data_IF_674816172934
#
_entry.id   IF_674816172934
#
_cell.length_a   1.000
_cell.length_b   1.000
_cell.length_c   1.000
_cell.angle_alpha   90.00
_cell.angle_beta   90.00
_cell.angle_gamma   90.00
#
_symmetry.space_group_name_H-M   'P 1'
#
loop_
_entity.id
_entity.type
_entity.pdbx_description
1 polymer ?
#
# COMPACT_ATOMS: atom_id res chain seq x y z
N UNK A 1 11.50 -75.77 23.04
CA UNK A 1 12.98 -76.64 22.52
C UNK A 1 13.70 -75.24 22.54
N UNK A 2 14.17 -74.59 23.37
CA UNK A 2 15.59 -74.24 23.84
C UNK A 2 16.24 -73.96 22.32
N UNK A 3 16.72 -73.06 22.26
CA UNK A 3 18.23 -72.64 22.17
C UNK A 3 18.07 -71.11 22.07
N UNK A 4 18.83 -70.07 22.68
CA UNK A 4 19.96 -69.90 23.72
C UNK A 4 21.09 -69.42 22.06
N UNK A 5 21.19 -67.80 22.18
CA UNK A 5 22.44 -67.02 22.08
C UNK A 5 22.49 -65.63 22.36
N UNK A 6 23.25 -65.39 23.34
CA UNK A 6 23.69 -64.06 24.20
C UNK A 6 24.48 -63.76 23.54
N UNK A 7 25.15 -62.64 23.02
CA UNK A 7 26.32 -62.19 22.79
C UNK A 7 26.63 -60.64 22.23
N UNK A 8 27.18 -59.64 22.70
CA UNK A 8 27.48 -58.67 23.55
C UNK A 8 27.96 -57.87 23.30
N UNK A 9 27.87 -56.94 24.45
CA UNK A 9 28.23 -55.41 24.55
C UNK A 9 29.51 -54.90 24.05
N UNK A 10 29.47 -54.03 23.35
CA UNK A 10 30.86 -52.51 23.07
C UNK A 10 30.09 -51.40 23.65
N UNK A 11 30.17 -50.89 24.66
CA UNK A 11 30.31 -49.48 24.62
C UNK A 11 31.84 -48.81 24.37
N UNK A 12 31.70 -48.05 23.26
CA UNK A 12 32.62 -47.37 23.17
C UNK A 12 32.71 -45.95 23.31
N UNK A 13 33.41 -45.15 24.62
CA UNK A 13 33.23 -44.35 24.88
C UNK A 13 33.86 -43.14 23.55
N UNK A 14 33.70 -42.03 22.93
CA UNK A 14 34.08 -40.89 22.15
C UNK A 14 34.32 -40.18 23.32
N UNK A 15 35.87 -40.20 23.46
CA UNK A 15 36.80 -39.11 23.87
C UNK A 15 36.92 -37.82 23.43
N UNK A 16 36.26 -36.41 24.06
CA UNK A 16 36.18 -35.08 23.82
C UNK A 16 37.68 -34.77 23.62
N UNK A 17 38.01 -34.04 23.12
CA UNK A 17 39.03 -33.17 22.54
C UNK A 17 39.61 -31.71 23.48
N UNK A 18 41.04 -31.65 23.90
CA UNK A 18 41.42 -30.87 25.09
C UNK A 18 41.49 -29.35 24.54
N UNK A 19 40.51 -28.62 25.74
CA UNK A 19 40.61 -27.40 25.78
C UNK A 19 42.53 -26.60 26.28
N UNK A 20 42.60 -25.92 25.05
CA UNK A 20 43.89 -24.98 25.05
C UNK A 20 43.25 -23.83 25.59
N UNK A 21 44.10 -23.13 26.50
CA UNK A 21 43.82 -22.43 27.84
C UNK A 21 44.40 -20.86 26.86
N UNK A 22 43.74 -20.02 26.21
CA UNK A 22 44.50 -18.82 26.45
C UNK A 22 44.50 -17.65 27.22
N UNK A 23 45.47 -17.33 27.61
CA UNK A 23 45.68 -16.11 28.26
C UNK A 23 45.75 -14.92 27.51
N UNK A 24 44.90 -14.08 28.60
CA UNK A 24 44.43 -12.81 28.58
C UNK A 24 46.00 -11.92 28.49
N UNK A 25 45.97 -11.16 27.28
CA UNK A 25 47.48 -9.79 27.23
C UNK A 25 46.53 -8.84 28.45
N UNK A 26 46.97 -8.40 29.64
CA UNK A 26 46.27 -7.41 29.91
C UNK A 26 47.29 -6.01 29.57
N UNK A 27 46.57 -5.46 28.29
CA UNK A 27 47.05 -4.22 27.83
C UNK A 27 46.84 -2.98 29.17
N UNK A 28 48.10 -2.26 29.31
CA UNK A 28 48.05 -1.40 29.80
C UNK A 28 48.17 -0.32 29.13
N UNK A 29 46.85 0.13 29.76
CA UNK A 29 46.13 1.89 29.20
C UNK A 29 47.16 3.07 30.01
N UNK A 30 48.02 3.60 30.19
CA UNK A 30 48.52 4.74 30.75
C UNK A 30 47.23 5.60 31.02
N UNK A 31 47.33 5.90 32.57
CA UNK A 31 46.18 6.93 33.18
C UNK A 31 46.37 8.11 32.82
N UNK A 32 44.85 8.01 32.61
CA UNK A 32 44.59 9.81 32.74
C UNK A 32 44.41 9.84 34.52
N UNK A 33 45.48 10.46 34.48
CA UNK A 33 45.60 11.88 35.51
C UNK A 33 44.73 12.97 35.37
N UNK A 34 43.94 13.18 36.16
CA UNK A 34 43.29 14.35 36.74
C UNK A 34 42.53 15.30 35.47
N UNK A 35 41.40 14.60 35.51
CA UNK A 35 40.39 15.18 34.72
C UNK A 35 38.98 15.47 35.61
N UNK A 36 38.91 16.58 35.86
CA UNK A 36 37.88 17.71 37.02
C UNK A 36 36.96 16.79 35.99
N UNK A 37 36.21 16.22 37.78
CA UNK A 37 35.11 15.90 37.05
C UNK A 37 33.97 17.12 36.85
N UNK A 38 34.22 18.08 35.57
CA UNK A 38 32.89 19.36 35.66
C UNK A 38 32.01 18.11 34.45
N UNK A 39 30.74 18.41 35.48
CA UNK A 39 29.80 17.86 34.52
C UNK A 39 29.25 18.40 32.78
N UNK A 40 28.92 17.96 32.17
CA UNK A 40 29.23 18.01 30.51
C UNK A 40 28.25 19.16 30.74
N UNK A 41 27.52 19.09 31.57
CA UNK A 41 26.21 20.47 31.42
C UNK A 41 26.78 21.88 32.53
N UNK A 42 28.01 21.51 32.97
CA UNK A 42 29.08 22.67 33.79
C UNK A 42 29.36 24.15 32.79
N UNK A 43 28.35 25.38 32.34
CA UNK A 43 28.80 26.26 32.50
C UNK A 43 27.51 26.41 31.19
N UNK A 44 26.96 25.33 30.89
CA UNK A 44 26.12 25.38 29.95
C UNK A 44 24.74 25.95 30.20
N UNK A 45 24.49 27.19 29.54
CA UNK A 45 23.02 27.82 30.09
C UNK A 45 21.89 27.76 29.30
N UNK A 46 21.90 27.22 27.79
CA UNK A 46 21.26 26.82 26.82
C UNK A 46 20.60 27.92 26.40
N UNK A 47 21.43 29.19 26.28
CA UNK A 47 20.69 30.82 25.43
C UNK A 47 19.77 31.00 26.69
N UNK A 48 19.33 30.36 27.94
CA UNK A 48 18.75 30.71 28.90
C UNK A 48 17.23 30.12 28.54
N UNK A 49 16.75 30.07 27.75
CA UNK A 49 15.72 29.19 26.73
C UNK A 49 15.70 27.73 26.96
N UNK A 50 16.30 27.19 27.75
CA UNK A 50 16.29 24.95 28.05
C UNK A 50 16.69 25.14 29.10
N UNK A 51 17.18 23.54 29.36
CA UNK A 51 17.39 23.13 30.29
C UNK A 51 18.23 21.76 29.67
N UNK A 52 19.92 21.93 30.25
CA UNK A 52 20.78 21.07 30.07
C UNK A 52 20.50 19.71 30.22
N UNK A 53 20.20 18.45 29.14
CA UNK A 53 20.77 17.48 29.88
C UNK A 53 22.13 16.81 29.10
N UNK A 54 22.18 15.51 29.69
CA UNK A 54 23.42 14.74 29.12
C UNK A 54 23.08 13.62 28.28
N UNK A 55 23.91 13.63 27.06
CA UNK A 55 23.23 12.44 26.59
C UNK A 55 24.80 11.73 26.09
N UNK A 56 25.47 10.45 26.86
CA UNK A 56 26.74 10.24 27.38
C UNK A 56 27.94 11.30 28.03
N UNK A 57 28.66 11.77 27.07
CA UNK A 57 29.39 12.94 27.36
C UNK A 57 29.36 14.29 26.78
N UNK A 58 28.39 14.16 26.39
CA UNK A 58 27.94 15.22 25.45
C UNK A 58 26.74 16.17 26.11
N UNK A 59 26.95 17.55 26.65
CA UNK A 59 25.74 18.20 26.86
C UNK A 59 24.87 18.78 25.72
N UNK A 60 23.66 18.29 25.76
CA UNK A 60 22.34 18.58 24.97
C UNK A 60 21.46 19.38 26.25
N UNK A 61 21.01 20.89 24.74
CA UNK A 61 19.63 21.69 25.59
C UNK A 61 18.87 21.05 25.18
N UNK A 62 17.88 20.67 25.62
CA UNK A 62 15.69 21.09 25.62
C UNK A 62 15.37 21.97 25.86
N UNK A 63 15.16 23.02 24.40
CA UNK A 63 14.83 23.77 24.85
C UNK A 63 13.06 24.26 25.09
N UNK A 64 13.18 25.56 25.45
CA UNK A 64 11.41 25.66 25.66
C UNK A 64 10.82 25.55 24.50
N UNK A 65 9.29 26.12 24.50
CA UNK A 65 8.63 25.61 23.77
C UNK A 65 9.07 27.60 22.21
N UNK A 66 8.86 27.45 21.07
CA UNK A 66 9.38 28.45 20.04
C UNK A 66 10.79 28.41 20.24
N UNK A 67 11.50 26.86 20.54
CA UNK A 67 13.25 27.40 20.14
C UNK A 67 13.92 26.24 20.06
N UNK A 68 14.95 25.40 19.33
CA UNK A 68 15.07 24.71 18.88
C UNK A 68 16.44 24.21 18.87
N UNK A 69 17.27 23.04 19.64
CA UNK A 69 17.94 22.88 19.98
C UNK A 69 19.46 22.76 18.76
N UNK A 70 20.50 23.72 19.75
CA UNK A 70 21.44 23.45 18.71
C UNK A 70 22.81 23.02 19.09
N UNK A 71 23.09 21.89 19.69
CA UNK A 71 23.86 21.28 20.12
C UNK A 71 23.85 22.20 21.62
N UNK A 72 24.71 23.01 22.29
CA UNK A 72 24.51 23.54 23.31
C UNK A 72 23.89 24.57 23.79
N UNK A 73 23.38 25.19 22.41
CA UNK A 73 22.50 26.47 22.42
C UNK A 73 20.82 26.03 21.77
N UNK A 74 20.04 26.89 22.58
CA UNK A 74 18.67 26.98 21.35
C UNK A 74 18.94 28.32 21.14
N UNK A 75 18.09 28.23 19.88
CA UNK A 75 18.01 29.10 18.77
C UNK A 75 16.62 29.36 18.58
N UNK A 76 16.10 30.77 18.44
CA UNK A 76 14.53 30.91 18.31
C UNK A 76 14.35 30.46 16.90
N UNK A 77 13.29 29.43 17.31
CA UNK A 77 12.56 28.73 15.80
C UNK A 77 11.58 30.05 15.42
N UNK A 78 12.40 30.58 14.46
CA UNK A 78 11.15 31.56 13.89
C UNK A 78 10.52 30.52 13.07
N UNK A 79 9.43 31.03 13.12
CA UNK A 79 7.96 30.21 12.46
C UNK A 79 8.44 29.29 11.36
N UNK A 80 8.80 28.33 10.82
CA UNK A 80 9.22 27.49 10.37
C UNK A 80 8.39 26.16 10.44
N UNK A 81 7.41 26.52 9.92
CA UNK A 81 6.23 26.38 8.25
C UNK A 81 5.99 24.98 8.71
N UNK A 82 4.77 24.32 8.63
CA UNK A 82 3.91 22.97 7.69
C UNK A 82 3.28 23.58 6.76
N UNK A 83 2.97 23.29 5.65
CA UNK A 83 2.28 23.45 4.61
C UNK A 83 1.14 23.70 4.68
N UNK A 84 0.94 24.87 3.69
CA UNK A 84 -0.36 25.33 3.05
C UNK A 84 -0.36 25.35 2.05
N UNK A 85 -1.43 24.75 1.51
CA UNK A 85 -2.64 24.88 0.12
C UNK A 85 -2.29 26.70 -0.37
N UNK A 86 -2.36 26.87 -1.91
CA UNK A 86 -2.20 27.98 -2.19
C UNK A 86 -3.85 28.26 -1.35
N UNK A 87 -4.48 28.56 -1.09
CA UNK A 87 -5.48 29.04 -0.27
C UNK A 87 -5.59 29.31 1.47
N UNK A 88 -4.10 28.92 1.88
CA UNK A 88 -3.77 29.68 3.26
C UNK A 88 -4.19 28.77 4.33
N UNK A 89 -4.45 27.77 4.18
CA UNK A 89 -5.59 26.61 5.61
C UNK A 89 -4.40 26.19 5.93
N UNK A 90 -4.48 26.02 7.24
CA UNK A 90 -3.46 24.78 8.23
C UNK A 90 -3.65 24.18 7.76
N UNK A 91 -2.56 22.99 7.20
CA UNK A 91 -2.27 21.73 7.17
C UNK A 91 -2.15 21.07 8.25
N UNK A 92 -2.65 21.35 9.59
CA UNK A 92 -1.89 20.50 10.43
C UNK A 92 -2.68 19.14 10.63
N UNK A 93 -1.41 18.37 10.27
CA UNK A 93 -1.48 17.18 10.12
C UNK A 93 -2.70 16.45 11.59
N UNK A 94 -3.71 16.27 11.58
CA UNK A 94 -4.75 16.12 12.77
C UNK A 94 -5.15 15.10 12.44
N UNK A 95 -4.39 13.73 13.19
CA UNK A 95 -5.26 12.57 13.21
C UNK A 95 -6.46 12.64 13.98
N UNK A 96 -8.13 12.37 13.16
CA UNK A 96 -9.01 12.18 13.35
C UNK A 96 -9.98 13.40 12.76
N UNK A 97 -9.53 13.86 11.79
CA UNK A 97 -10.34 14.60 10.94
C UNK A 97 -11.06 14.19 9.90
N UNK A 98 -11.11 13.13 9.71
CA UNK A 98 -11.89 12.34 8.82
C UNK A 98 -11.17 11.68 7.28
N UNK A 99 -10.17 12.57 7.19
CA UNK A 99 -9.02 12.86 6.49
C UNK A 99 -8.03 11.89 6.08
N UNK A 100 -7.03 11.07 5.34
CA UNK A 100 -5.93 10.44 5.91
C UNK A 100 -4.76 11.33 4.88
N UNK A 101 -4.24 11.85 5.36
CA UNK A 101 -2.95 12.40 4.88
C UNK A 101 -1.58 11.93 4.30
N UNK A 102 -0.47 12.48 3.78
CA UNK A 102 0.76 11.54 2.65
C UNK A 102 1.52 10.55 4.17
N UNK A 103 0.93 11.26 5.63
CA UNK A 103 2.29 11.09 6.88
C UNK A 103 1.37 10.26 7.37
N UNK A 104 0.06 10.17 7.53
CA UNK A 104 -0.69 9.16 8.67
C UNK A 104 -1.03 8.05 7.92
N UNK A 105 -1.18 6.67 8.87
CA UNK A 105 -0.86 5.70 8.21
C UNK A 105 -2.73 4.98 8.62
N UNK A 106 -3.51 6.03 8.94
CA UNK A 106 -5.09 5.90 9.49
C UNK A 106 -5.88 7.44 9.70
N UNK A 107 -7.11 8.08 9.10
CA UNK A 107 -7.43 8.66 9.95
C UNK A 107 -9.19 8.48 10.09
N UNK A 108 -10.07 7.93 11.30
CA UNK A 108 -10.81 7.84 11.63
C UNK A 108 -11.78 8.80 12.05
N UNK A 109 -11.09 10.16 11.86
CA UNK A 109 -12.23 11.46 12.21
C UNK A 109 -12.36 11.86 13.45
N UNK A 110 -11.74 11.12 14.78
CA UNK A 110 -11.81 11.07 16.15
C UNK A 110 -10.03 10.80 16.71
N UNK A 111 -10.42 11.15 18.14
CA UNK A 111 -8.44 11.08 19.05
C UNK A 111 -9.12 10.37 19.74
N UNK A 112 -9.46 9.12 19.55
CA UNK A 112 -9.85 7.84 20.47
C UNK A 112 -8.18 6.64 19.97
N UNK A 113 -8.33 6.73 21.18
CA UNK A 113 -6.64 5.57 21.27
C UNK A 113 -7.53 4.65 20.61
N UNK A 114 -8.73 3.29 20.58
CA UNK A 114 -8.40 2.24 20.64
C UNK A 114 -9.83 2.12 19.70
N UNK A 115 -10.15 2.37 18.67
CA UNK A 115 -11.10 2.18 18.19
C UNK A 115 -10.60 1.84 16.01
N UNK A 116 -9.39 1.85 16.05
CA UNK A 116 -8.80 1.60 14.97
C UNK A 116 -7.74 2.43 14.53
N UNK A 117 -7.41 3.85 15.11
CA UNK A 117 -6.32 4.50 14.74
C UNK A 117 -6.42 5.38 16.04
N UNK A 118 -4.92 5.45 16.73
CA UNK A 118 -4.95 6.18 17.57
C UNK A 118 -4.32 7.63 17.21
N UNK A 119 -4.28 8.71 18.18
CA UNK A 119 -4.31 10.42 17.87
C UNK A 119 -2.93 10.28 17.84
N UNK A 120 -2.30 9.77 17.49
CA UNK A 120 -0.72 9.81 16.75
C UNK A 120 -1.00 8.98 15.20
N UNK A 121 -2.51 8.36 14.51
CA UNK A 121 -2.50 8.17 13.42
C UNK A 121 -1.42 6.78 12.92
N UNK A 122 -0.99 6.66 14.19
CA UNK A 122 -1.06 4.94 13.91
C UNK A 122 -1.93 3.71 13.79
N UNK A 123 -2.06 2.73 13.43
CA UNK A 123 -2.90 1.69 13.32
C UNK A 123 -2.92 1.17 14.84
N UNK A 124 -4.14 1.33 15.40
CA UNK A 124 -4.52 0.70 16.29
C UNK A 124 -5.65 -0.46 16.30
N UNK A 125 -5.42 -1.82 16.55
CA UNK A 125 -6.71 -2.57 16.34
C UNK A 125 -7.24 -2.25 18.04
N UNK A 126 -8.74 -2.34 17.64
CA UNK A 126 -9.31 -2.76 19.08
C UNK A 126 -10.05 -4.16 19.49
N UNK A 127 -10.73 -4.76 18.30
CA UNK A 127 -11.38 -5.47 18.12
C UNK A 127 -10.48 -6.97 16.96
N UNK A 128 -11.20 -8.09 17.09
CA UNK A 128 -10.26 -8.99 15.69
C UNK A 128 -11.01 -8.31 14.78
N UNK A 129 -12.16 -7.73 14.30
CA UNK A 129 -12.48 -6.72 13.21
C UNK A 129 -11.74 -5.94 12.54
N UNK A 130 -11.14 -5.51 13.57
CA UNK A 130 -10.55 -4.47 13.11
C UNK A 130 -9.13 -4.87 11.95
N UNK A 131 -8.65 -5.85 12.50
CA UNK A 131 -7.62 -6.73 11.55
C UNK A 131 -8.42 -7.80 10.89
N UNK A 132 -9.39 -7.46 10.12
CA UNK A 132 -9.66 -8.34 9.19
C UNK A 132 -8.99 -8.25 7.99
N UNK A 133 -8.04 -9.37 7.19
CA UNK A 133 -7.47 -9.39 6.30
C UNK A 133 -8.21 -9.78 4.82
N UNK A 134 -9.54 -10.52 5.27
CA UNK A 134 -10.22 -11.26 3.98
C UNK A 134 -9.77 -12.38 4.09
N UNK A 135 -8.86 -13.44 4.85
CA UNK A 135 -8.97 -15.00 4.65
C UNK A 135 -9.03 -15.43 5.79
N UNK A 136 -10.52 -15.62 5.77
CA UNK A 136 -11.37 -16.66 6.64
C UNK A 136 -10.70 -18.14 7.33
N UNK A 137 -9.65 -18.41 6.74
CA UNK A 137 -8.27 -19.39 7.28
C UNK A 137 -7.72 -18.79 8.04
N UNK A 138 -7.44 -17.70 8.81
CA UNK A 138 -6.91 -17.13 9.36
C UNK A 138 -8.18 -16.05 10.85
N UNK A 139 -7.68 -16.54 12.05
CA UNK A 139 -8.49 -16.01 12.73
C UNK A 139 -7.42 -14.57 12.98
N UNK A 140 -8.53 -13.54 12.92
CA UNK A 140 -8.13 -11.97 13.39
C UNK A 140 -7.72 -11.95 14.53
N UNK A 141 -6.87 -11.47 14.92
CA UNK A 141 -6.21 -11.04 16.37
C UNK A 141 -6.07 -9.87 16.85
N UNK A 142 -6.38 -8.85 17.47
CA UNK A 142 -5.73 -7.94 18.28
C UNK A 142 -4.73 -8.22 19.65
N UNK A 143 -3.42 -8.16 19.34
CA UNK A 143 -3.22 -8.42 20.34
C UNK A 143 -2.46 -7.31 21.41
N UNK A 144 -2.72 -7.62 22.46
CA UNK A 144 -2.41 -6.56 23.13
C UNK A 144 -1.16 -6.73 24.41
N UNK A 145 -0.09 -7.19 23.84
CA UNK A 145 1.14 -7.31 23.84
C UNK A 145 2.19 -6.95 24.63
N UNK A 146 2.75 -6.12 25.30
CA UNK A 146 4.13 -5.15 25.23
C UNK A 146 3.96 -3.64 24.92
N UNK A 147 2.63 -3.07 25.76
CA UNK A 147 2.39 -1.81 25.17
C UNK A 147 2.09 -1.47 23.79
N UNK A 148 1.74 -1.94 22.97
CA UNK A 148 1.26 -2.22 21.59
C UNK A 148 0.06 -2.49 21.52
N UNK A 149 -0.47 -2.20 20.18
CA UNK A 149 -1.87 -2.90 19.73
C UNK A 149 -1.21 -2.89 18.37
N UNK A 150 -1.46 -4.66 17.97
CA UNK A 150 -0.70 -5.01 16.67
C UNK A 150 -1.86 -5.98 16.24
N UNK A 151 -1.99 -6.25 15.06
CA UNK A 151 -2.74 -6.98 14.56
C UNK A 151 -2.13 -8.36 14.05
N UNK A 152 -2.54 -9.85 14.46
CA UNK A 152 -1.63 -10.54 14.07
C UNK A 152 -3.21 -12.09 13.72
N UNK A 153 -2.08 -12.97 13.29
CA UNK A 153 -3.46 -13.55 12.33
C UNK A 153 -2.68 -14.94 13.54
N UNK A 154 -3.76 -15.72 13.73
CA UNK A 154 -3.72 -17.27 13.86
C UNK A 154 -4.31 -18.27 12.82
N UNK A 155 -3.65 -19.44 13.00
CA UNK A 155 -4.30 -20.26 11.60
C UNK A 155 -6.17 -20.69 12.09
N UNK A 156 -6.88 -20.60 11.41
CA UNK A 156 -7.83 -21.14 11.64
C UNK A 156 -8.37 -23.07 11.65
N UNK A 157 -9.25 -23.88 11.81
CA UNK A 157 -8.93 -25.32 12.35
C UNK A 157 -9.01 -25.88 10.97
N UNK A 158 -8.16 -26.83 10.87
CA UNK A 158 -7.99 -27.51 9.33
C UNK A 158 -9.02 -28.59 9.58
N UNK A 159 -9.82 -27.91 8.09
CA UNK A 159 -10.73 -28.47 7.12
C UNK A 159 -12.04 -28.14 8.18
N UNK A 160 -11.96 -26.81 8.41
CA UNK A 160 -13.21 -25.57 8.60
C UNK A 160 -13.24 -25.24 7.09
N UNK A 161 -14.90 -25.33 7.10
CA UNK A 161 -14.80 -24.43 5.35
C UNK A 161 -14.72 -23.55 5.53
N UNK A 162 -14.28 -22.79 4.00
CA UNK A 162 -14.02 -21.23 3.73
C UNK A 162 -14.56 -21.01 2.40
N UNK A 163 -14.31 -19.46 1.81
CA UNK A 163 -14.76 -19.66 0.70
C UNK A 163 -13.39 -19.20 -0.05
N UNK A 164 -12.60 -19.65 -1.08
CA UNK A 164 -12.13 -18.42 -1.64
C UNK A 164 -12.07 -18.07 -2.70
N UNK A 165 -13.16 -17.41 -2.72
CA UNK A 165 -14.03 -16.77 -3.91
C UNK A 165 -13.81 -17.10 -5.47
N UNK A 166 -13.26 -18.34 -5.51
CA UNK A 166 -13.10 -18.74 -6.94
C UNK A 166 -14.60 -19.87 -6.68
N UNK A 167 -14.95 -20.16 -7.94
CA UNK A 167 -16.35 -20.79 -8.29
C UNK A 167 -16.09 -22.01 -9.04
N UNK A 168 -14.68 -22.18 -9.21
CA UNK A 168 -13.98 -23.45 -9.78
C UNK A 168 -13.64 -24.43 -9.11
N UNK A 169 -13.47 -23.82 -7.28
CA UNK A 169 -13.06 -24.34 -6.41
C UNK A 169 -14.20 -24.86 -5.68
N UNK A 170 -14.16 -26.64 -5.53
CA UNK A 170 -15.17 -27.01 -4.81
C UNK A 170 -14.97 -27.47 -2.92
N UNK A 171 -15.62 -27.58 -2.05
CA UNK A 171 -14.99 -28.58 -1.33
C UNK A 171 -14.12 -27.39 0.01
N UNK A 172 -13.99 -26.43 -0.21
CA UNK A 172 -13.01 -25.71 0.15
C UNK A 172 -13.05 -25.83 1.55
N UNK A 173 -11.62 -25.89 2.09
CA UNK A 173 -11.51 -25.76 3.45
C UNK A 173 -9.78 -25.72 4.14
N UNK A 174 -10.04 -25.13 4.80
CA UNK A 174 -8.74 -24.27 5.45
C UNK A 174 -7.72 -25.52 6.13
N UNK A 175 -6.40 -25.46 5.29
CA UNK A 175 -5.07 -26.02 5.38
C UNK A 175 -4.15 -25.68 6.68
N UNK A 176 -3.55 -26.71 7.19
CA UNK A 176 -2.07 -26.55 8.11
C UNK A 176 -1.43 -24.82 8.07
N UNK A 177 -1.87 -24.35 6.72
CA UNK A 177 -1.14 -23.18 6.38
C UNK A 177 -1.46 -21.70 6.86
N UNK A 178 -3.15 -22.23 7.10
CA UNK A 178 -3.98 -21.11 6.89
C UNK A 178 -4.34 -20.66 5.50
N UNK A 179 -4.55 -20.99 4.68
CA UNK A 179 -4.67 -21.06 3.38
C UNK A 179 -6.43 -21.99 3.05
N UNK A 180 -7.29 -21.07 2.47
CA UNK A 180 -8.49 -21.97 1.87
C UNK A 180 -7.86 -22.62 0.19
N UNK A 181 -8.12 -23.68 0.34
CA UNK A 181 -7.96 -24.55 -0.23
C UNK A 181 -9.20 -25.82 -0.66
N UNK A 182 -9.31 -25.75 -1.95
CA UNK A 182 -10.17 -26.93 -2.54
C UNK A 182 -10.24 -27.73 -3.56
N UNK A 183 -10.51 -28.34 -4.01
CA UNK A 183 -10.71 -29.67 -5.25
C UNK A 183 -10.98 -28.56 -6.16
N UNK A 184 -10.60 -28.88 -7.54
CA UNK A 184 -11.19 -28.42 -8.65
C UNK A 184 -12.50 -28.40 -9.09
N UNK A 185 -13.58 -28.23 -9.18
CA UNK A 185 -14.95 -28.04 -10.13
C UNK A 185 -14.60 -28.98 -10.96
N UNK A 186 -15.21 -30.16 -11.46
CA UNK A 186 -15.47 -30.85 -12.85
C UNK A 186 -15.47 -29.57 -13.94
N UNK A 187 -14.98 -30.20 -15.13
CA UNK A 187 -15.26 -29.35 -16.24
C UNK A 187 -16.30 -29.53 -16.80
N UNK A 188 -16.55 -27.98 -17.20
CA UNK A 188 -17.96 -27.77 -17.47
C UNK A 188 -19.22 -27.25 -16.52
N UNK A 189 -18.80 -27.16 -15.39
CA UNK A 189 -19.35 -26.78 -14.24
C UNK A 189 -19.21 -25.10 -14.18
N UNK A 190 -20.35 -24.50 -14.34
CA UNK A 190 -20.62 -23.29 -14.17
C UNK A 190 -20.17 -22.71 -13.37
N UNK A 191 -19.24 -21.32 -13.91
CA UNK A 191 -18.63 -20.79 -13.10
C UNK A 191 -18.67 -19.41 -13.83
N UNK A 192 -18.70 -18.22 -13.18
CA UNK A 192 -18.42 -16.88 -13.32
C UNK A 192 -17.64 -16.01 -12.53
N UNK A 193 -16.29 -15.42 -14.43
CA UNK A 193 -15.29 -14.69 -13.23
C UNK A 193 -15.41 -13.19 -13.66
N UNK A 194 -16.68 -12.68 -14.43
CA UNK A 194 -17.38 -11.56 -14.58
C UNK A 194 -16.34 -10.61 -15.64
N UNK A 195 -15.75 -11.68 -16.45
CA UNK A 195 -14.52 -10.83 -17.58
C UNK A 195 -14.98 -10.91 -18.95
N UNK A 196 -15.94 -11.87 -18.81
CA UNK A 196 -16.31 -11.95 -20.53
C UNK A 196 -18.09 -12.11 -20.29
N UNK A 197 -18.63 -11.35 -21.23
CA UNK A 197 -20.02 -10.78 -21.78
C UNK A 197 -20.94 -11.28 -22.88
N UNK A 198 -20.78 -12.95 -22.98
CA UNK A 198 -21.16 -13.87 -24.07
C UNK A 198 -22.32 -14.51 -23.96
N UNK A 199 -23.40 -14.56 -23.02
CA UNK A 199 -24.46 -15.11 -22.48
C UNK A 199 -24.84 -16.31 -22.63
N UNK A 200 -23.20 -16.79 -22.44
CA UNK A 200 -22.96 -18.40 -22.03
C UNK A 200 -22.41 -18.66 -20.45
N UNK A 201 -23.15 -19.26 -19.57
CA UNK A 201 -22.35 -19.56 -18.57
C UNK A 201 -20.19 -19.59 -18.57
N UNK A 202 -19.91 -18.64 -18.02
CA UNK A 202 -18.29 -19.53 -18.16
C UNK A 202 -18.50 -20.75 -17.49
N UNK A 203 -17.20 -21.51 -18.03
CA UNK A 203 -17.29 -23.07 -17.33
C UNK A 203 -15.42 -23.22 -16.52
N UNK A 204 -15.71 -24.32 -15.73
CA UNK A 204 -14.62 -24.98 -15.24
C UNK A 204 -13.45 -25.13 -15.98
N UNK A 205 -12.46 -25.48 -15.90
CA UNK A 205 -11.49 -26.11 -17.14
C UNK A 205 -11.77 -27.67 -16.07
N UNK A 206 -11.70 -28.10 -15.77
CA UNK A 206 -11.72 -29.38 -14.69
C UNK A 206 -10.38 -29.27 -14.04
N UNK A 207 -9.07 -27.89 -13.52
CA UNK A 207 -8.02 -27.63 -13.26
C UNK A 207 -8.09 -26.63 -12.14
N UNK A 208 -9.42 -26.14 -12.15
CA UNK A 208 -9.74 -24.77 -11.00
C UNK A 208 -9.81 -23.24 -11.53
N UNK A 209 -9.53 -23.56 -12.91
CA UNK A 209 -9.95 -22.20 -13.83
C UNK A 209 -11.45 -21.91 -14.32
N UNK A 210 -11.75 -20.80 -13.95
CA UNK A 210 -12.82 -20.15 -14.63
C UNK A 210 -12.86 -19.80 -16.41
N UNK A 211 -13.09 -20.47 -17.12
CA UNK A 211 -12.53 -20.03 -18.32
C UNK A 211 -13.37 -19.74 -19.58
N UNK A 212 -13.33 -18.83 -20.13
CA UNK A 212 -14.46 -17.83 -21.24
C UNK A 212 -14.78 -19.14 -22.46
N UNK A 213 -15.98 -19.07 -22.81
CA UNK A 213 -16.31 -20.02 -24.15
C UNK A 213 -16.11 -19.17 -25.37
N UNK A 214 -14.95 -18.76 -25.83
CA UNK A 214 -13.99 -18.71 -26.88
C UNK A 214 -15.16 -18.02 -27.81
N UNK A 215 -15.93 -16.99 -28.18
CA UNK A 215 -15.12 -15.63 -29.11
C UNK A 215 -16.32 -13.99 -28.33
N UNK A 216 -15.93 -13.30 -29.08
CA UNK A 216 -14.89 -11.96 -28.11
C UNK A 216 -16.03 -11.10 -27.42
N UNK A 217 -15.48 -10.58 -26.68
CA UNK A 217 -15.79 -9.46 -25.58
C UNK A 217 -16.88 -8.38 -25.79
N UNK A 218 -16.98 -7.82 -25.37
CA UNK A 218 -17.94 -5.79 -25.61
C UNK A 218 -16.40 -5.32 -25.91
N UNK A 219 -16.15 -4.75 -27.13
CA UNK A 219 -15.03 -3.82 -27.72
C UNK A 219 -14.37 -2.83 -26.42
N UNK A 220 -13.22 -3.43 -25.72
CA UNK A 220 -12.27 -2.89 -25.09
C UNK A 220 -12.29 -1.33 -25.38
N UNK A 221 -11.83 -1.05 -26.37
CA UNK A 221 -12.18 0.03 -26.94
C UNK A 221 -13.41 0.60 -27.72
N UNK A 222 -13.73 1.52 -26.64
CA UNK A 222 -15.14 2.66 -27.50
C UNK A 222 -15.91 2.92 -25.56
N UNK A 223 -17.55 2.53 -25.85
CA UNK A 223 -18.29 3.72 -24.66
C UNK A 223 -18.70 2.47 -24.34
N UNK A 224 -17.43 1.04 -23.20
CA UNK A 224 -18.30 0.34 -22.91
C UNK A 224 -17.73 0.60 -20.72
N UNK A 225 -18.74 0.79 -20.60
CA UNK A 225 -18.50 0.79 -19.06
C UNK A 225 -18.42 -0.41 -18.15
N UNK A 226 -19.04 -1.67 -18.82
CA UNK A 226 -18.87 -2.68 -18.04
C UNK A 226 -20.09 -3.58 -18.92
N UNK A 227 -20.14 -4.86 -18.66
CA UNK A 227 -21.67 -6.05 -18.60
C UNK A 227 -22.76 -5.91 -18.19
N UNK A 228 -23.74 -6.60 -18.62
CA UNK A 228 -25.12 -7.02 -18.22
C UNK A 228 -25.21 -7.94 -18.61
N UNK A 229 -24.87 -9.05 -17.28
CA UNK A 229 -24.90 -10.49 -17.50
C UNK A 229 -25.99 -11.11 -18.43
N UNK A 230 -27.08 -10.40 -17.26
CA UNK A 230 -28.23 -10.96 -17.11
C UNK A 230 -29.12 -10.72 -18.49
N UNK A 231 -28.55 -9.46 -18.81
CA UNK A 231 -28.95 -9.25 -20.23
C UNK A 231 -27.91 -9.98 -21.37
N UNK A 232 -27.48 -10.64 -21.32
CA UNK A 232 -25.93 -10.62 -22.21
C UNK A 232 -25.77 -9.62 -23.03
N UNK A 233 -25.71 -8.36 -22.46
CA UNK A 233 -25.12 -6.70 -23.01
C UNK A 233 -24.31 -6.07 -22.38
N UNK A 234 -23.52 -5.70 -23.33
CA UNK A 234 -22.45 -4.49 -22.80
C UNK A 234 -23.23 -2.98 -22.46
N UNK A 235 -22.73 -3.07 -21.57
CA UNK A 235 -23.20 -1.72 -20.34
C UNK A 235 -23.16 -0.51 -20.89
N UNK A 236 -23.23 0.55 -21.50
CA UNK A 236 -22.50 1.31 -22.31
C UNK A 236 -21.91 2.34 -21.22
N UNK A 237 -20.84 2.93 -21.39
CA UNK A 237 -20.43 4.19 -20.70
C UNK A 237 -21.23 5.52 -20.41
N UNK A 238 -21.17 5.95 -19.23
CA UNK A 238 -21.38 7.40 -18.91
C UNK A 238 -21.59 8.25 -20.01
N UNK A 239 -22.45 9.15 -20.05
CA UNK A 239 -22.64 10.01 -21.18
C UNK A 239 -21.75 11.07 -20.31
N UNK A 240 -20.94 11.99 -22.03
CA UNK A 240 -19.75 12.39 -21.19
C UNK A 240 -18.01 12.09 -21.08
N UNK A 241 -18.20 10.48 -21.17
CA UNK A 241 -16.93 9.97 -20.84
C UNK A 241 -16.21 9.98 -22.27
N UNK A 242 -14.68 10.27 -21.57
CA UNK A 242 -14.03 10.43 -23.34
C UNK A 242 -13.36 8.80 -23.57
N UNK A 243 -14.18 9.05 -24.72
CA UNK A 243 -13.55 7.64 -25.46
C UNK A 243 -12.51 7.36 -26.33
N UNK A 244 -12.17 8.71 -26.87
CA UNK A 244 -10.88 8.79 -28.07
C UNK A 244 -10.82 10.50 -27.30
N UNK A 245 -9.26 10.61 -26.74
CA UNK A 245 -8.98 11.75 -26.69
C UNK A 245 -8.14 12.75 -27.37
N UNK A 246 -8.36 13.69 -27.86
CA UNK A 246 -8.11 14.50 -28.63
C UNK A 246 -6.48 14.45 -28.95
N UNK A 247 -5.90 14.10 -30.31
CA UNK A 247 -4.60 13.99 -30.89
C UNK A 247 -4.05 15.50 -31.36
N UNK A 248 -4.43 16.56 -31.15
CA UNK A 248 -4.18 17.87 -31.02
C UNK A 248 -4.85 19.02 -30.63
N UNK A 249 -4.64 20.29 -30.99
CA UNK A 249 -5.21 20.89 -31.19
C UNK A 249 -6.44 21.68 -32.30
N UNK A 250 -6.05 21.02 -33.14
CA UNK A 250 -7.25 20.51 -34.25
C UNK A 250 -7.98 19.10 -34.24
N UNK A 251 -8.06 18.72 -33.33
CA UNK A 251 -8.75 17.58 -33.04
C UNK A 251 -9.60 17.62 -32.00
N UNK A 252 -10.87 17.22 -31.79
CA UNK A 252 -11.92 17.45 -30.80
C UNK A 252 -12.27 16.11 -30.25
N UNK A 253 -12.51 15.52 -29.08
CA UNK A 253 -12.53 14.54 -28.18
C UNK A 253 -13.41 14.01 -28.12
N UNK A 254 -14.01 12.68 -28.16
CA UNK A 254 -14.99 11.90 -28.46
C UNK A 254 -15.77 11.12 -27.19
N UNK A 255 -16.85 11.58 -26.94
CA UNK A 255 -17.68 11.51 -25.38
C UNK A 255 -18.65 10.56 -26.10
N UNK A 256 -18.69 9.40 -25.24
CA UNK A 256 -20.12 8.77 -24.96
C UNK A 256 -20.96 9.24 -25.16
N UNK A 257 -22.35 8.76 -25.66
CA UNK A 257 -23.64 9.08 -25.35
C UNK A 257 -24.44 8.87 -24.07
N UNK A 258 -23.93 7.43 -23.35
CA UNK A 258 -24.45 6.99 -22.29
C UNK A 258 -25.84 6.10 -22.59
N UNK A 259 -25.30 5.44 -24.22
CA UNK A 259 -26.39 4.51 -24.63
C UNK A 259 -25.75 3.67 -25.67
N UNK A 260 -24.82 4.17 -26.52
CA UNK A 260 -24.18 3.39 -27.22
C UNK A 260 -23.09 3.14 -26.93
N UNK A 261 -22.46 1.45 -27.42
CA UNK A 261 -21.07 1.66 -26.83
C UNK A 261 -19.82 1.44 -27.91
N UNK A 262 -20.41 1.83 -28.86
CA UNK A 262 -19.54 2.89 -29.88
C UNK A 262 -19.17 3.83 -29.95
N UNK A 263 -17.88 4.14 -29.56
CA UNK A 263 -17.61 5.73 -29.40
C UNK A 263 -18.23 6.09 -31.06
N UNK A 264 -18.41 8.06 -30.81
CA UNK A 264 -18.70 8.21 -32.10
C UNK A 264 -17.66 8.32 -32.94
N UNK A 265 -17.95 8.78 -34.53
CA UNK A 265 -17.29 8.98 -35.51
C UNK A 265 -16.21 10.25 -34.89
N UNK A 266 -14.85 10.30 -35.47
CA UNK A 266 -13.80 10.85 -35.43
C UNK A 266 -14.47 12.65 -35.59
N UNK A 267 -14.39 13.30 -35.00
CA UNK A 267 -14.52 15.16 -35.05
C UNK A 267 -13.37 15.95 -35.10
N UNK A 268 -13.74 17.20 -35.97
CA UNK A 268 -12.56 18.16 -35.94
C UNK A 268 -12.92 19.13 -35.20
N UNK A 269 -12.05 20.29 -35.05
CA UNK A 269 -12.52 21.26 -34.89
C UNK A 269 -12.66 22.35 -36.20
N UNK A 270 -13.96 23.27 -36.00
CA UNK A 270 -14.06 23.53 -36.90
C UNK A 270 -13.00 24.57 -37.89
N UNK A 271 -13.36 24.54 -38.95
CA UNK A 271 -12.18 25.68 -39.88
C UNK A 271 -12.01 27.05 -39.58
N UNK A 272 -11.02 27.61 -39.44
CA UNK A 272 -10.78 28.39 -39.03
C UNK A 272 -11.05 28.81 -37.16
N UNK A 273 -9.75 27.92 -36.57
CA UNK A 273 -10.33 27.72 -35.39
C UNK A 273 -8.53 27.81 -35.06
N UNK A 274 -8.73 28.50 -33.95
CA UNK A 274 -7.50 29.14 -33.71
C UNK A 274 -6.74 27.54 -32.91
N UNK A 275 -5.16 27.52 -33.53
CA UNK A 275 -4.21 26.28 -32.84
C UNK A 275 -2.62 27.01 -33.05
N UNK A 276 -1.63 25.96 -32.44
CA UNK A 276 -0.35 26.51 -32.73
C UNK A 276 0.22 25.25 -33.19
N UNK A 277 1.29 25.13 -34.08
CA UNK A 277 1.65 24.03 -34.81
C UNK A 277 3.09 23.75 -34.45
N UNK A 278 3.52 24.84 -33.58
CA UNK A 278 4.85 25.05 -33.04
C UNK A 278 6.04 25.88 -33.92
N UNK A 279 5.35 26.30 -35.25
CA UNK A 279 6.33 26.92 -36.47
C UNK A 279 6.78 28.26 -36.08
N UNK A 280 6.14 28.68 -34.85
CA UNK A 280 6.49 30.42 -34.35
C UNK A 280 6.31 31.32 -35.27
N UNK A 281 4.86 31.15 -35.88
CA UNK A 281 3.96 31.96 -36.44
C UNK A 281 2.79 32.30 -35.71
N UNK A 282 2.32 33.55 -35.59
CA UNK A 282 1.19 33.71 -35.08
C UNK A 282 -0.02 33.56 -35.52
N UNK A 283 -1.36 32.74 -35.06
CA UNK A 283 -2.47 32.77 -35.76
C UNK A 283 -2.60 31.74 -36.70
N UNK A 284 -2.14 30.45 -36.28
CA UNK A 284 -2.54 29.67 -37.00
C UNK A 284 -3.87 29.15 -36.92
N UNK A 285 -4.14 28.21 -38.15
CA UNK A 285 -5.71 27.54 -37.98
C UNK A 285 -6.29 26.33 -38.31
N UNK A 286 -7.11 26.19 -38.07
CA UNK A 286 -7.30 24.49 -38.35
C UNK A 286 -8.08 24.43 -39.34
N UNK A 287 -8.02 23.60 -40.49
CA UNK A 287 -8.56 23.13 -41.74
C UNK A 287 -9.92 22.60 -41.59
N UNK A 288 -10.11 22.39 -40.24
CA UNK A 288 -11.75 21.70 -40.31
C UNK A 288 -11.57 19.84 -40.38
N UNK A 289 -10.35 19.14 -40.91
CA UNK A 289 -9.84 18.42 -41.01
C UNK A 289 -9.19 17.71 -40.19
N UNK A 290 -8.53 18.26 -39.18
CA UNK A 290 -7.71 17.65 -37.90
C UNK A 290 -6.50 18.35 -38.11
N UNK A 291 -5.94 19.18 -39.11
CA UNK A 291 -4.52 19.69 -39.72
C UNK A 291 -5.01 21.00 -39.35
N UNK A 292 -3.59 21.63 -38.20
CA UNK A 292 -3.23 22.96 -37.88
C UNK A 292 -2.64 23.45 -39.21
N UNK A 293 -3.14 24.45 -39.86
CA UNK A 293 -2.38 25.04 -41.01
C UNK A 293 -2.00 26.35 -40.71
N UNK A 294 -0.80 26.71 -41.42
CA UNK A 294 0.29 27.99 -40.76
C UNK A 294 -0.52 29.40 -41.76
N UNK A 295 -0.69 30.42 -40.99
CA UNK A 295 -0.78 31.77 -41.96
C UNK A 295 -0.30 31.72 -42.60
N UNK A 296 -0.17 31.88 -43.92
CA UNK A 296 0.46 32.36 -45.10
C UNK A 296 1.13 33.87 -44.96
N UNK A 297 1.11 34.48 -44.01
CA UNK A 297 1.70 35.85 -43.74
C UNK A 297 2.69 35.76 -43.17
N UNK A 298 3.18 34.27 -42.92
CA UNK A 298 4.72 34.47 -42.70
C UNK A 298 5.58 34.20 -43.62
#
# INVERSE_FOLDING_TARGET
MRRDARRRRQATERRAPAALALLPLAILVPGCDDAVSSSPCEGVDCSGHGVCHTDGFWPLCSCDPGWIPSGRWCVPGGDVGGDADADGRDVSRTCGDGVTDLTEECDDGNANETDGCTSLCTYSCHLAADCEDGNECTEDLCLTAGGGRACSSSPARVGESCDDGNECTIDEVCNDAGECVGEAAPADTLCDNHLYCDGAPDVCDGAGACVPMSMPPCPVAGCVAGCDETADACVPAAADTICRPAAGACDVDERCDGVSVSCPDNAFAGAGAPCDDGSGCPNDTCDGAGTCVPNTSC
#
